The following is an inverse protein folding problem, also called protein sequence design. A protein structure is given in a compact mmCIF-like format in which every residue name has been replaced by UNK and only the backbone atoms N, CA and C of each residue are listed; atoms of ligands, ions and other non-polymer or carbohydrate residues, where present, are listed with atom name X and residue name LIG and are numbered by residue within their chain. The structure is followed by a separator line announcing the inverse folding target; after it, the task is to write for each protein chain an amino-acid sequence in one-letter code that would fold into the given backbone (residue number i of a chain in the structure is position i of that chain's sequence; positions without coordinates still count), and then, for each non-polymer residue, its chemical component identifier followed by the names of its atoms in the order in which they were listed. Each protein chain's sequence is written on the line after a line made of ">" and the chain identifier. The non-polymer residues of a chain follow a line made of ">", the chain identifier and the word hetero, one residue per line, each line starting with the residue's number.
data_IF_504427531416
#
_entry.id   IF_504427531416
#
_cell.length_a   1.000
_cell.length_b   1.000
_cell.length_c   1.000
_cell.angle_alpha   90.00
_cell.angle_beta   90.00
_cell.angle_gamma   90.00
#
_symmetry.space_group_name_H-M   'P 1'
#
loop_
_entity.id
_entity.type
_entity.pdbx_description
1 polymer ?
#
# COMPACT_ATOMS: atom_id res chain seq x y z
N UNK A 1 -12.55 2.54 26.16
CA UNK A 1 -12.08 1.83 24.68
C UNK A 1 -11.21 2.79 23.73
N UNK A 2 -10.39 3.33 24.42
CA UNK A 2 -9.04 3.99 23.74
C UNK A 2 -8.29 2.78 23.17
N UNK A 3 -8.28 1.23 23.64
CA UNK A 3 -7.44 0.34 23.38
C UNK A 3 -7.76 -0.33 22.05
N UNK A 4 -8.82 -0.30 21.32
CA UNK A 4 -9.34 -0.69 19.92
C UNK A 4 -8.39 0.28 18.90
N UNK A 5 -7.83 1.72 19.08
CA UNK A 5 -7.33 2.54 18.06
C UNK A 5 -5.79 1.94 17.98
N UNK A 6 -5.15 1.57 19.24
CA UNK A 6 -3.51 0.64 18.58
C UNK A 6 -3.88 0.09 17.75
N UNK A 7 -4.43 -0.95 18.21
CA UNK A 7 -4.21 -2.31 17.69
C UNK A 7 -4.94 -2.40 15.85
N UNK A 8 -5.45 -1.53 15.52
CA UNK A 8 -6.30 -1.43 13.96
C UNK A 8 -4.60 -0.52 13.28
N UNK A 9 -3.91 0.41 14.06
CA UNK A 9 -2.89 0.67 13.60
C UNK A 9 -1.47 -0.03 13.66
N UNK A 10 -1.29 -0.81 14.67
CA UNK A 10 -0.14 -1.67 14.94
C UNK A 10 -0.13 -2.52 13.61
N UNK A 11 -1.75 -3.06 13.10
CA UNK A 11 -2.16 -4.23 12.38
C UNK A 11 -2.12 -3.21 10.78
N UNK A 12 -2.35 -2.33 10.53
CA UNK A 12 -1.58 -1.56 9.39
C UNK A 12 -0.25 -1.80 9.36
N UNK A 13 0.69 -1.54 10.25
CA UNK A 13 1.91 -0.84 10.29
C UNK A 13 2.97 -2.47 9.82
N UNK A 14 2.07 -3.54 10.31
CA UNK A 14 2.89 -4.71 10.68
C UNK A 14 2.74 -5.54 9.08
N UNK A 15 1.56 -5.09 8.31
CA UNK A 15 1.14 -5.37 7.05
C UNK A 15 2.28 -5.09 5.75
N UNK A 16 2.37 -3.39 6.17
CA UNK A 16 3.50 -2.53 5.50
C UNK A 16 4.47 -2.95 5.78
N UNK A 17 4.88 -2.94 6.53
CA UNK A 17 6.44 -3.52 7.45
C UNK A 17 6.82 -4.83 6.44
N UNK A 18 5.75 -5.93 6.77
CA UNK A 18 6.32 -7.38 5.68
C UNK A 18 6.31 -7.20 4.12
N UNK A 19 5.07 -6.21 3.71
CA UNK A 19 4.99 -6.22 2.58
C UNK A 19 6.50 -5.63 1.95
N UNK A 20 7.30 -4.57 2.95
CA UNK A 20 8.50 -3.36 2.40
C UNK A 20 9.62 -5.06 2.62
N UNK A 21 9.49 -5.66 2.99
CA UNK A 21 10.84 -7.17 3.41
C UNK A 21 10.17 -7.79 1.79
N UNK A 22 9.59 -8.31 1.34
CA UNK A 22 8.98 -9.35 0.31
C UNK A 22 9.62 -8.90 -0.59
N UNK A 23 8.95 -7.21 -1.02
CA UNK A 23 9.30 -6.42 -1.88
C UNK A 23 10.65 -6.29 -2.07
N UNK A 24 11.78 -5.85 -0.97
CA UNK A 24 13.11 -5.57 -1.16
C UNK A 24 13.84 -7.15 -1.53
N UNK A 25 13.24 -8.43 -1.26
CA UNK A 25 14.13 -9.27 -1.67
C UNK A 25 13.86 -10.43 -2.84
N UNK A 26 12.78 -9.13 -3.57
CA UNK A 26 12.59 -9.99 -4.62
C UNK A 26 13.53 -9.37 -5.79
N UNK A 27 14.25 -8.16 -5.88
CA UNK A 27 15.47 -7.95 -6.73
C UNK A 27 16.26 -8.86 -6.44
N UNK A 28 16.59 -9.13 -5.88
CA UNK A 28 17.84 -10.40 -5.24
C UNK A 28 17.67 -11.25 -6.41
N UNK A 29 16.60 -11.99 -6.43
CA UNK A 29 16.53 -13.05 -7.89
C UNK A 29 16.71 -12.41 -8.80
N UNK A 30 16.41 -11.37 -9.20
CA UNK A 30 16.56 -10.92 -10.78
C UNK A 30 18.30 -10.60 -10.66
N UNK A 31 18.59 -10.49 -9.81
CA UNK A 31 20.49 -10.17 -9.25
C UNK A 31 21.07 -11.23 -9.97
N UNK A 32 20.68 -12.07 -9.51
CA UNK A 32 21.16 -13.86 -9.47
C UNK A 32 21.23 -14.32 -10.63
N UNK A 33 19.68 -14.00 -11.72
CA UNK A 33 19.70 -14.19 -13.01
C UNK A 33 20.47 -13.34 -13.79
N UNK A 34 21.03 -12.47 -13.96
CA UNK A 34 21.68 -11.31 -13.90
C UNK A 34 23.84 -11.55 -13.96
N UNK A 35 23.55 -12.25 -13.08
CA UNK A 35 25.23 -11.90 -12.31
C UNK A 35 25.73 -12.77 -13.79
N UNK A 36 25.34 -14.01 -14.22
CA UNK A 36 26.45 -14.41 -15.01
C UNK A 36 25.59 -14.99 -16.56
N UNK A 37 25.36 -14.10 -17.33
CA UNK A 37 24.74 -13.40 -18.53
C UNK A 37 25.19 -14.61 -19.47
N UNK A 38 24.44 -15.92 -19.70
CA UNK A 38 24.88 -16.76 -20.78
C UNK A 38 25.83 -17.68 -20.58
N UNK A 39 26.50 -17.73 -18.95
CA UNK A 39 27.11 -18.95 -18.47
C UNK A 39 26.35 -20.06 -17.93
N UNK A 40 25.08 -19.52 -17.29
CA UNK A 40 24.46 -20.83 -17.40
C UNK A 40 23.38 -21.44 -17.59
N UNK A 41 23.01 -22.18 -18.12
CA UNK A 41 21.99 -23.07 -18.69
C UNK A 41 20.60 -22.20 -18.95
N UNK A 42 20.29 -22.09 -20.22
CA UNK A 42 19.20 -21.47 -19.84
C UNK A 42 17.59 -21.73 -19.01
N UNK A 43 17.55 -22.57 -19.02
CA UNK A 43 17.01 -23.15 -18.04
C UNK A 43 16.83 -22.96 -16.74
N UNK A 44 17.93 -22.80 -16.13
CA UNK A 44 17.86 -22.18 -14.78
C UNK A 44 17.70 -20.64 -14.38
N UNK A 45 18.01 -19.83 -16.05
CA UNK A 45 18.05 -18.68 -15.81
C UNK A 45 15.92 -18.30 -16.09
N UNK A 46 15.45 -19.25 -16.96
CA UNK A 46 14.09 -19.01 -16.63
C UNK A 46 13.25 -19.48 -15.76
N UNK A 47 13.78 -20.35 -14.67
CA UNK A 47 13.85 -20.83 -12.98
C UNK A 47 13.55 -19.79 -12.41
N UNK A 48 14.83 -18.87 -12.65
CA UNK A 48 14.84 -17.57 -11.37
C UNK A 48 13.80 -17.00 -11.98
N UNK A 49 13.96 -16.99 -13.53
CA UNK A 49 13.33 -15.36 -14.23
C UNK A 49 11.51 -15.57 -13.50
N UNK A 50 10.85 -16.81 -13.43
CA UNK A 50 9.56 -17.79 -12.70
C UNK A 50 9.27 -17.07 -11.28
N UNK A 51 10.76 -17.55 -10.97
CA UNK A 51 10.87 -17.70 -9.27
C UNK A 51 10.87 -15.69 -8.92
N UNK A 52 10.99 -15.12 -9.41
CA UNK A 52 11.01 -13.33 -9.32
C UNK A 52 9.61 -13.06 -9.41
N UNK A 53 9.18 -13.41 -10.69
CA UNK A 53 7.48 -12.71 -10.95
C UNK A 53 6.72 -13.31 -9.93
N UNK A 54 6.99 -14.88 -9.45
CA UNK A 54 6.04 -15.70 -8.58
C UNK A 54 6.25 -14.57 -6.77
N UNK A 55 7.50 -14.41 -6.60
CA UNK A 55 7.70 -13.71 -5.30
C UNK A 55 7.29 -12.21 -5.59
N UNK A 56 7.59 -11.51 -6.62
CA UNK A 56 6.62 -10.57 -7.05
C UNK A 56 5.34 -9.97 -6.96
N UNK A 57 4.70 -11.06 -7.43
CA UNK A 57 3.15 -11.09 -7.39
C UNK A 57 2.36 -11.86 -5.86
N UNK A 58 3.09 -12.62 -5.53
CA UNK A 58 2.58 -13.50 -4.19
C UNK A 58 2.31 -12.69 -3.27
N UNK A 59 2.96 -11.36 -2.94
CA UNK A 59 2.48 -10.66 -1.55
C UNK A 59 1.28 -9.89 -1.61
N UNK A 60 0.57 -10.23 -2.77
CA UNK A 60 -1.10 -9.76 -2.90
C UNK A 60 -1.51 -10.03 -1.44
N UNK A 61 -1.83 -11.08 -0.73
CA UNK A 61 -2.24 -11.49 0.13
C UNK A 61 -2.16 -10.25 1.26
N UNK A 62 -1.31 -10.01 1.84
CA UNK A 62 -1.30 -9.07 2.64
C UNK A 62 -1.17 -7.31 2.24
N UNK A 63 -1.12 -7.30 0.74
CA UNK A 63 -1.66 -6.14 0.78
C UNK A 63 -3.32 -6.13 0.75
N UNK A 64 -4.03 -6.87 0.07
CA UNK A 64 -5.30 -7.27 0.58
C UNK A 64 -6.07 -7.06 1.96
N UNK A 65 -4.98 -7.77 3.06
CA UNK A 65 -5.24 -7.52 4.27
C UNK A 65 -4.96 -6.23 4.51
N UNK A 66 -3.88 -4.92 4.80
CA UNK A 66 -3.88 -3.80 4.14
C UNK A 66 -5.04 -3.02 4.26
N UNK A 67 -5.54 -3.24 2.77
CA UNK A 67 -6.71 -2.32 2.31
C UNK A 67 -7.96 -2.52 3.09
N UNK A 68 -8.40 -3.67 3.56
CA UNK A 68 -9.23 -4.35 3.93
C UNK A 68 -8.97 -3.56 5.46
N UNK A 69 -8.23 -3.24 6.06
CA UNK A 69 -7.61 -3.28 7.60
C UNK A 69 -7.54 -1.77 7.45
N UNK A 70 -7.38 -1.00 6.24
CA UNK A 70 -7.65 0.26 6.04
C UNK A 70 -8.81 0.97 5.60
N UNK A 71 -9.58 0.30 5.11
CA UNK A 71 -11.39 0.29 5.01
C UNK A 71 -11.96 0.29 6.49
N UNK A 72 -11.59 -0.51 7.01
CA UNK A 72 -12.19 -0.81 8.47
C UNK A 72 -11.81 0.55 9.30
N UNK A 73 -10.78 1.08 9.17
CA UNK A 73 -10.28 2.39 9.78
C UNK A 73 -11.21 3.49 9.30
N UNK A 74 -11.16 3.39 7.69
CA UNK A 74 -12.20 4.64 7.48
C UNK A 74 -13.65 4.82 8.15
N UNK A 75 -14.15 3.34 7.88
CA UNK A 75 -15.57 3.35 8.19
C UNK A 75 -15.57 3.23 9.82
N UNK A 76 -14.23 2.86 10.49
CA UNK A 76 -14.67 2.94 12.17
C UNK A 76 -14.66 4.51 12.40
N UNK A 77 -14.15 5.44 11.51
CA UNK A 77 -14.28 6.98 12.00
C UNK A 77 -15.17 7.64 12.50
N UNK A 78 -15.68 8.05 13.51
CA UNK A 78 -17.03 9.07 13.74
C UNK A 78 -16.57 10.41 14.13
N UNK A 79 -15.55 10.73 13.84
CA UNK A 79 -14.94 12.21 14.11
C UNK A 79 -16.16 12.98 12.90
N UNK A 80 -16.04 14.20 13.83
CA UNK A 80 -17.02 15.17 12.65
C UNK A 80 -16.11 15.87 11.30
N UNK A 81 -14.67 15.80 11.40
CA UNK A 81 -13.54 15.58 10.75
C UNK A 81 -13.09 14.37 10.22
N UNK A 82 -13.91 13.49 9.60
CA UNK A 82 -13.10 12.21 9.51
C UNK A 82 -11.68 12.40 8.50
N UNK A 83 -10.59 11.89 9.48
CA UNK A 83 -9.13 11.46 8.96
C UNK A 83 -9.18 11.30 7.27
N UNK A 84 -9.90 10.19 6.98
CA UNK A 84 -10.24 10.12 5.13
C UNK A 84 -11.81 10.52 4.96
N UNK A 85 -11.86 10.74 3.95
CA UNK A 85 -13.53 10.65 3.68
C UNK A 85 -14.03 9.37 2.99
N UNK A 86 -14.98 8.82 3.38
CA UNK A 86 -15.65 7.84 3.81
C UNK A 86 -15.59 7.13 1.90
N UNK A 87 -15.62 7.74 1.00
CA UNK A 87 -15.65 7.12 -0.09
C UNK A 87 -14.37 6.60 -0.33
N UNK A 88 -12.81 6.68 0.57
CA UNK A 88 -12.39 6.04 0.28
C UNK A 88 -11.77 4.58 1.08
N UNK A 89 -12.43 4.30 1.92
CA UNK A 89 -13.30 2.97 2.33
C UNK A 89 -13.62 1.81 1.17
N UNK A 90 -14.63 2.92 0.72
CA UNK A 90 -15.46 2.02 -0.36
C UNK A 90 -14.35 1.62 -1.65
N UNK A 91 -13.67 2.43 -1.72
CA UNK A 91 -12.47 2.13 -3.09
C UNK A 91 -11.21 1.32 -2.70
N UNK A 92 -11.01 1.45 -1.55
CA UNK A 92 -9.87 0.18 -1.07
C UNK A 92 -10.75 -1.04 -1.23
N UNK A 93 -12.10 -1.31 -0.74
CA UNK A 93 -12.36 -2.88 -0.76
C UNK A 93 -12.26 -3.05 -2.42
N UNK A 94 -12.91 -1.73 -3.37
CA UNK A 94 -13.05 -2.06 -4.77
C UNK A 94 -11.52 -2.65 -5.04
N UNK A 95 -10.51 -1.87 -4.60
CA UNK A 95 -9.15 -2.45 -5.28
C UNK A 95 -9.04 -3.95 -4.54
N UNK A 96 -9.10 -4.22 -3.74
CA UNK A 96 -9.10 -5.67 -3.01
C UNK A 96 -9.64 -6.36 -3.57
N UNK A 97 -10.90 -6.46 -4.20
CA UNK A 97 -12.11 -7.36 -5.10
C UNK A 97 -11.00 -7.22 -6.65
N UNK A 98 -10.32 -6.37 -6.77
CA UNK A 98 -9.55 -5.99 -8.05
C UNK A 98 -7.90 -6.71 -8.26
N UNK A 99 -8.13 -6.91 -6.53
CA UNK A 99 -6.64 -7.78 -6.69
C UNK A 99 -6.63 -9.26 -6.66
N UNK A 100 -7.81 -10.01 -6.15
CA UNK A 100 -8.56 -11.15 -6.25
C UNK A 100 -7.75 -12.09 -7.01
N UNK A 101 -7.91 -11.71 -8.30
CA UNK A 101 -6.97 -12.36 -9.55
C UNK A 101 -5.85 -12.43 -9.66
N UNK A 102 -5.07 -11.74 -9.27
CA UNK A 102 -3.93 -11.90 -8.79
C UNK A 102 -3.46 -13.27 -7.84
N UNK A 103 -3.87 -13.59 -6.98
CA UNK A 103 -4.03 -14.87 -6.35
C UNK A 103 -3.94 -16.18 -6.91
N UNK A 104 -4.61 -15.95 -8.68
CA UNK A 104 -5.23 -17.39 -9.56
C UNK A 104 -4.03 -17.70 -9.96
N UNK A 105 -3.01 -16.85 -10.06
CA UNK A 105 -1.31 -16.78 -10.90
C UNK A 105 -0.99 -17.75 -11.00
N UNK A 106 -0.78 -18.44 -9.23
CA UNK A 106 -0.38 -20.34 -9.36
C UNK A 106 -1.22 -21.28 -9.99
N UNK A 107 -2.60 -20.98 -10.42
CA UNK A 107 -3.41 -22.04 -11.08
C UNK A 107 -3.24 -21.87 -12.64
N UNK A 108 -2.93 -21.20 -13.56
CA UNK A 108 -2.89 -20.44 -14.57
C UNK A 108 -1.84 -20.54 -15.26
N UNK A 109 -1.08 -21.40 -16.20
CA UNK A 109 -0.09 -21.44 -16.61
C UNK A 109 -0.29 -21.16 -18.08
N UNK A 110 -1.14 -20.48 -18.55
CA UNK A 110 -1.31 -20.01 -19.75
C UNK A 110 -2.77 -19.13 -19.75
N UNK A 111 -2.56 -18.24 -20.39
CA UNK A 111 -3.66 -17.03 -20.45
C UNK A 111 -3.92 -16.06 -20.27
N UNK A 112 -4.81 -14.96 -20.38
CA UNK A 112 -4.75 -13.91 -19.48
C UNK A 112 -4.46 -13.96 -17.79
N UNK A 113 -4.74 -15.09 -17.39
CA UNK A 113 -4.40 -14.57 -15.80
C UNK A 113 -2.94 -15.67 -15.62
N UNK A 114 -2.19 -15.87 -16.43
CA UNK A 114 -1.00 -16.27 -16.63
C UNK A 114 -0.26 -14.88 -15.81
N UNK A 115 1.22 -15.43 -15.32
CA UNK A 115 1.87 -13.71 -14.90
C UNK A 115 2.15 -12.60 -16.20
N UNK A 116 2.72 -13.40 -17.76
CA UNK A 116 2.79 -12.22 -18.64
C UNK A 116 1.61 -12.33 -19.09
N UNK A 117 0.50 -12.68 -18.54
CA UNK A 117 -1.07 -12.01 -18.76
C UNK A 117 -1.44 -10.52 -18.72
N UNK A 118 -2.16 -9.83 -19.88
CA UNK A 118 -2.54 -8.86 -19.94
C UNK A 118 -3.43 -8.52 -18.54
N UNK A 119 -3.68 -9.28 -18.06
CA UNK A 119 -5.10 -9.02 -17.10
C UNK A 119 -4.14 -9.22 -15.48
N UNK A 120 -3.61 -10.43 -15.17
CA UNK A 120 -2.92 -10.77 -14.07
C UNK A 120 -2.00 -9.30 -13.57
N UNK A 121 -0.92 -8.72 -14.76
CA UNK A 121 0.01 -8.06 -14.29
C UNK A 121 -0.34 -6.70 -14.54
N UNK A 122 -1.48 -5.97 -15.50
CA UNK A 122 -1.65 -4.55 -15.79
C UNK A 122 -2.69 -4.36 -14.42
N UNK A 123 -3.80 -5.19 -14.49
CA UNK A 123 -4.91 -4.64 -13.66
C UNK A 123 -4.03 -4.81 -11.96
N UNK A 124 -3.31 -5.77 -12.16
CA UNK A 124 -2.77 -5.48 -10.87
C UNK A 124 -2.26 -3.88 -10.55
N UNK A 125 -1.42 -4.12 -11.57
CA UNK A 125 0.09 -2.98 -11.45
C UNK A 125 -0.98 -1.05 -11.57
N UNK A 126 -2.05 -1.34 -12.53
CA UNK A 126 -3.27 -0.46 -12.77
C UNK A 126 -4.35 -0.08 -11.09
N UNK A 127 -4.59 -1.33 -10.56
CA UNK A 127 -5.12 -1.05 -9.16
C UNK A 127 -4.15 -0.63 -8.06
N UNK A 128 -2.93 -0.89 -8.11
CA UNK A 128 -1.88 -0.26 -7.22
C UNK A 128 -1.55 0.86 -7.29
N UNK A 129 -1.52 1.41 -8.28
CA UNK A 129 -0.83 2.84 -9.51
C UNK A 129 -2.38 3.75 -8.96
N UNK A 130 -3.14 3.23 -9.35
CA UNK A 130 -4.44 3.96 -8.92
C UNK A 130 -4.60 4.44 -7.09
N UNK A 131 -4.66 3.33 -6.86
CA UNK A 131 -4.72 3.24 -4.90
C UNK A 131 -3.59 4.20 -4.97
N UNK A 132 -2.34 3.97 -4.94
CA UNK A 132 -1.26 4.94 -4.30
C UNK A 132 -1.49 6.25 -4.65
N UNK A 133 -1.94 6.67 -6.00
CA UNK A 133 -1.66 8.23 -6.61
C UNK A 133 -3.37 8.80 -5.64
N UNK A 134 -4.19 7.62 -5.16
CA UNK A 134 -5.18 8.57 -4.38
C UNK A 134 -5.20 8.74 -3.51
N UNK A 135 -4.34 7.63 -2.62
CA UNK A 135 -4.30 7.78 -1.16
C UNK A 135 -3.12 8.93 -1.20
N UNK A 136 -2.03 9.16 -1.68
CA UNK A 136 -1.70 10.31 -1.50
C UNK A 136 -1.86 11.42 -2.22
N UNK A 137 -2.90 12.04 -2.65
CA UNK A 137 -3.58 13.23 -3.18
C UNK A 137 -4.36 13.42 -2.17
N UNK A 138 -4.98 12.59 -1.36
CA UNK A 138 -6.17 12.40 -0.51
C UNK A 138 -5.21 13.08 1.05
N UNK A 139 -4.27 12.32 1.17
CA UNK A 139 -3.06 12.87 2.24
C UNK A 139 -3.06 14.32 1.81
N UNK A 140 -2.16 14.82 0.98
CA UNK A 140 -1.71 15.94 0.65
C UNK A 140 -2.85 17.13 0.74
N UNK A 141 -4.07 16.63 0.79
CA UNK A 141 -4.93 17.43 0.79
C UNK A 141 -5.29 17.57 2.25
N UNK A 142 -5.78 16.79 2.75
CA UNK A 142 -5.80 16.86 4.55
C UNK A 142 -4.60 17.61 4.62
N UNK A 143 -3.30 17.20 5.08
CA UNK A 143 -2.30 18.01 5.55
C UNK A 143 -2.46 18.95 5.22
N UNK A 144 -2.65 19.91 3.93
CA UNK A 144 -2.59 21.19 3.41
C UNK A 144 -3.91 21.91 4.07
N UNK A 145 -5.00 20.94 4.46
CA UNK A 145 -6.41 21.46 5.37
C UNK A 145 -5.88 21.66 6.87
N UNK A 146 -5.33 20.63 7.31
CA UNK A 146 -4.80 21.07 9.08
C UNK A 146 -3.69 22.32 8.94
N UNK A 147 -2.78 22.15 8.10
CA UNK A 147 -2.15 23.32 8.51
C UNK A 147 -2.84 24.83 8.08
N UNK A 148 -3.60 24.83 7.37
CA UNK A 148 -4.32 26.07 7.03
C UNK A 148 -4.98 26.39 8.52
N UNK A 149 -5.87 25.37 9.15
CA UNK A 149 -6.68 25.47 10.31
C UNK A 149 -5.83 26.16 11.26
N UNK A 150 -4.79 25.04 11.78
CA UNK A 150 -3.10 25.54 12.31
C UNK A 150 -3.02 27.12 12.64
N UNK A 151 -3.34 27.54 11.04
CA UNK A 151 -2.94 28.95 10.21
C UNK A 151 -3.92 29.83 10.95
N UNK A 152 -4.93 29.77 10.69
CA UNK A 152 -6.01 30.18 11.24
C UNK A 152 -6.27 30.58 12.86
N UNK A 153 -5.99 29.42 13.56
CA UNK A 153 -6.32 29.15 14.96
C UNK A 153 -4.99 29.80 15.66
N UNK A 154 -3.96 29.83 14.86
CA UNK A 154 -2.17 30.28 15.02
C UNK A 154 -2.91 32.09 15.65
N UNK A 155 -3.20 32.91 14.84
CA UNK A 155 -3.51 34.30 14.57
C UNK A 155 -4.07 34.32 16.14
N UNK A 156 -4.88 33.68 16.97
CA UNK A 156 -5.46 33.63 18.03
C UNK A 156 -4.79 33.10 19.37
N UNK A 157 -3.07 33.14 19.38
CA UNK A 157 -2.38 32.61 20.28
C UNK A 157 -1.84 34.28 21.31
N UNK A 158 -2.86 34.28 22.44
CA UNK A 158 -2.30 35.68 22.90
C UNK A 158 -1.27 35.48 23.29
N UNK A 159 -0.23 36.39 23.01
CA UNK A 159 1.37 36.82 23.90
C UNK A 159 0.81 37.23 25.33
N UNK A 160 0.71 36.01 26.03
CA UNK A 160 0.38 35.91 27.72
C UNK A 160 1.94 36.01 27.71
N UNK A 161 2.37 36.81 28.76
CA UNK A 161 3.32 37.29 29.49
C UNK A 161 5.06 36.82 28.61
N UNK A 162 5.44 37.52 28.42
CA UNK A 162 7.11 37.67 28.31
C UNK A 162 6.86 39.20 28.94
N UNK A 163 6.59 39.74 29.92
CA UNK A 163 6.60 40.68 30.85
C UNK A 163 6.64 40.45 32.32
N UNK A 164 7.73 39.61 32.88
CA UNK A 164 8.48 39.36 34.12
C UNK A 164 9.33 40.69 34.31
N UNK A 165 8.87 41.49 34.51
CA UNK A 165 9.80 42.71 34.82
C UNK A 165 10.87 41.83 36.14
N UNK A 166 12.02 42.18 35.98
CA UNK A 166 12.87 42.51 37.56
C UNK A 166 13.98 42.08 37.01
#
# INVERSE_FOLDING_TARGET
>A
MEDAKPFLTYTLTIFASAMMLITLSCPVLLGFGAYRPGEVPPEITRLINDAFWFAAEYPYSPFAGFMVVLAVVVFSDKREIPAFPRWVGYFCLWCTLLMFPGGMLAFFKAGPFAYDGLLAFYVLAGAYTTFTVTLSVVMHKKLNQDIRLERMQGTEVPKTAETVDA
#
